data_IF_841819796226
#
_entry.id   IF_841819796226
#
_cell.length_a   1.000
_cell.length_b   1.000
_cell.length_c   1.000
_cell.angle_alpha   90.00
_cell.angle_beta   90.00
_cell.angle_gamma   90.00
#
_symmetry.space_group_name_H-M   'P 1'
#
loop_
_entity.id
_entity.type
_entity.pdbx_description
1 polymer ?
#
# COMPACT_ATOMS: atom_id res chain seq x y z
N UNK A 1 20.21 -6.23 -11.31
CA UNK A 1 18.97 -5.99 -11.50
C UNK A 1 18.18 -5.51 -10.59
N UNK A 2 17.66 -4.50 -10.70
CA UNK A 2 16.96 -3.17 -10.15
C UNK A 2 16.14 -2.85 -10.74
N UNK A 3 14.73 -3.36 -10.43
CA UNK A 3 13.56 -2.69 -10.51
C UNK A 3 13.28 -2.54 -9.00
N UNK A 4 13.40 -1.68 -8.71
CA UNK A 4 13.09 -1.53 -7.18
C UNK A 4 12.30 0.04 -7.08
N UNK A 5 12.71 1.12 -7.90
CA UNK A 5 12.30 2.40 -7.87
C UNK A 5 10.92 2.91 -8.05
N UNK A 6 10.67 2.17 -9.01
CA UNK A 6 8.80 2.89 -9.24
C UNK A 6 7.49 2.18 -8.43
N UNK A 7 7.88 1.90 -7.47
CA UNK A 7 6.73 1.15 -6.96
C UNK A 7 6.29 2.02 -5.82
N UNK A 8 7.41 3.01 -5.05
CA UNK A 8 7.04 3.61 -3.98
C UNK A 8 6.27 5.31 -4.26
N UNK A 9 4.94 5.13 -3.70
CA UNK A 9 3.98 6.61 -4.10
C UNK A 9 4.04 7.26 -2.52
N UNK A 10 4.51 8.31 -2.91
CA UNK A 10 4.51 9.39 -1.82
C UNK A 10 2.95 9.54 -1.05
N UNK A 11 3.19 9.41 0.41
CA UNK A 11 1.97 10.21 1.47
C UNK A 11 2.04 12.02 1.07
N UNK A 12 1.00 12.12 1.01
CA UNK A 12 1.58 13.70 0.98
C UNK A 12 1.34 14.42 2.49
N UNK A 13 2.01 15.27 2.76
CA UNK A 13 2.52 15.98 4.26
C UNK A 13 0.76 16.13 4.80
N UNK A 14 0.31 15.97 5.80
CA UNK A 14 -1.19 15.99 6.12
C UNK A 14 -1.90 15.48 5.80
N UNK A 15 -2.12 14.24 4.59
CA UNK A 15 -2.64 12.81 4.20
C UNK A 15 -3.87 12.41 5.66
N UNK A 16 -4.88 12.97 5.63
CA UNK A 16 -5.67 11.85 7.16
C UNK A 16 -5.73 10.63 6.68
N UNK A 17 -4.88 9.79 7.86
CA UNK A 17 -5.21 8.41 7.67
C UNK A 17 -5.89 7.84 8.60
N UNK A 18 -7.41 7.22 8.44
CA UNK A 18 -8.31 6.80 9.21
C UNK A 18 -8.06 4.71 9.57
N UNK A 19 -7.76 4.74 10.58
CA UNK A 19 -7.67 3.02 10.97
C UNK A 19 -9.12 1.97 10.73
N UNK A 20 -8.74 1.42 9.50
CA UNK A 20 -10.09 0.58 8.98
C UNK A 20 -10.51 -0.68 9.62
N UNK A 21 -9.40 -1.15 9.67
CA UNK A 21 -9.09 -2.86 10.63
C UNK A 21 -7.66 -2.62 10.78
N UNK A 22 -7.31 -4.14 11.55
CA UNK A 22 -6.24 -4.52 12.71
C UNK A 22 -6.49 -5.75 12.39
N UNK A 23 -5.49 -6.81 12.12
CA UNK A 23 -5.03 -8.45 12.19
C UNK A 23 -4.01 -8.34 13.21
N UNK A 24 -3.17 -9.65 13.38
CA UNK A 24 -2.38 -9.68 14.45
C UNK A 24 -1.12 -9.48 13.73
N UNK A 25 -1.07 -9.20 12.63
CA UNK A 25 0.66 -8.57 12.10
C UNK A 25 0.33 -7.43 11.27
N UNK A 26 -0.67 -6.95 11.52
CA UNK A 26 -0.92 -5.74 10.59
C UNK A 26 -1.76 -4.62 10.59
N UNK A 27 -1.65 -3.58 10.36
CA UNK A 27 -3.09 -2.23 10.41
C UNK A 27 -3.33 -1.61 9.22
N UNK A 28 -4.83 -1.67 9.49
CA UNK A 28 -5.01 -1.43 7.82
C UNK A 28 -5.58 0.32 8.24
N UNK A 29 -5.15 1.27 6.99
CA UNK A 29 -5.70 2.53 6.82
C UNK A 29 -6.32 2.84 5.70
N UNK A 30 -7.73 3.83 5.81
CA UNK A 30 -7.57 4.38 4.59
C UNK A 30 -7.00 5.62 4.37
N UNK A 31 -7.00 6.05 3.50
CA UNK A 31 -6.33 7.46 2.97
C UNK A 31 -6.87 7.95 1.35
N UNK A 32 -6.96 8.88 1.33
CA UNK A 32 -6.70 9.20 -0.46
C UNK A 32 -5.05 9.59 -1.14
N UNK A 33 -5.12 8.78 -1.74
CA UNK A 33 -3.89 9.38 -2.49
C UNK A 33 -4.14 9.48 -3.94
N UNK A 34 -3.32 10.45 -4.58
CA UNK A 34 -3.06 10.82 -6.37
C UNK A 34 -2.24 9.58 -6.70
N UNK A 35 -2.92 8.85 -7.53
CA UNK A 35 -1.94 7.54 -8.01
C UNK A 35 -2.65 8.09 -9.85
N UNK A 36 -1.61 8.06 -10.39
CA UNK A 36 -2.02 8.30 -11.86
C UNK A 36 -2.52 10.00 -12.19
N UNK A 37 -2.49 10.73 -11.53
CA UNK A 37 -2.86 11.74 -11.78
C UNK A 37 -4.48 12.02 -11.07
N UNK A 38 -4.73 10.90 -10.37
CA UNK A 38 -6.51 10.46 -10.02
C UNK A 38 -6.50 10.09 -8.31
N UNK A 39 -7.44 11.28 -7.54
CA UNK A 39 -7.51 10.91 -6.15
C UNK A 39 -8.29 9.88 -6.16
N UNK A 40 -7.36 8.68 -5.08
CA UNK A 40 -8.47 7.48 -5.09
C UNK A 40 -8.30 7.23 -3.80
N UNK A 41 -9.24 6.74 -2.58
CA UNK A 41 -9.58 5.83 -2.09
C UNK A 41 -8.56 4.86 -1.67
N UNK A 42 -7.85 4.46 -0.72
CA UNK A 42 -6.76 3.31 -0.64
C UNK A 42 -7.08 2.83 0.21
N UNK A 43 -6.70 1.91 0.87
CA UNK A 43 -6.27 0.95 1.78
C UNK A 43 -4.65 0.82 2.20
N UNK A 44 -4.10 1.28 2.79
CA UNK A 44 -2.43 1.34 3.21
C UNK A 44 -2.18 -0.10 4.31
N UNK A 45 -1.60 -1.16 4.25
CA UNK A 45 -1.59 -2.24 5.01
C UNK A 45 -0.01 -1.80 5.30
N UNK A 46 -0.15 -1.25 7.24
CA UNK A 46 1.02 -1.66 7.23
C UNK A 46 1.44 -2.86 8.58
N UNK A 47 3.00 -3.73 8.37
CA UNK A 47 2.91 -4.62 8.74
C UNK A 47 3.78 -4.00 10.65
N UNK A 48 3.90 -4.94 11.17
CA UNK A 48 4.75 -4.98 12.58
C UNK A 48 6.38 -5.27 12.22
N UNK A 49 6.36 -5.58 11.01
CA UNK A 49 8.09 -5.90 10.54
C UNK A 49 8.12 -5.59 8.62
N UNK A 50 9.05 -5.66 7.99
CA UNK A 50 8.90 -5.24 6.64
C UNK A 50 7.92 -6.07 5.95
N UNK A 51 7.30 -5.86 5.24
CA UNK A 51 6.26 -6.69 4.13
C UNK A 51 7.03 -7.96 4.03
N UNK A 52 6.13 -9.09 3.45
CA UNK A 52 6.72 -10.49 2.95
C UNK A 52 6.85 -10.05 1.42
N UNK A 53 8.05 -10.24 0.99
CA UNK A 53 8.50 -10.47 -0.42
C UNK A 53 7.58 -11.47 -0.88
N UNK A 54 6.56 -12.20 -0.76
CA UNK A 54 5.94 -13.85 -1.23
C UNK A 54 4.79 -12.38 -1.30
N UNK A 55 3.93 -11.96 -0.26
CA UNK A 55 3.05 -11.38 -0.67
C UNK A 55 3.14 -10.22 -1.51
N UNK A 56 4.22 -9.51 -1.96
CA UNK A 56 4.40 -8.36 -2.60
C UNK A 56 4.16 -8.81 -3.92
N UNK A 57 5.13 -10.06 -3.89
CA UNK A 57 5.38 -10.79 -5.37
C UNK A 57 3.87 -11.39 -6.44
N UNK A 58 3.36 -11.84 -5.03
CA UNK A 58 1.84 -12.83 -5.62
C UNK A 58 0.99 -10.68 -5.90
N UNK A 59 0.72 -10.22 -4.69
CA UNK A 59 -0.13 -9.22 -5.44
C UNK A 59 0.29 -8.03 -7.24
N UNK A 60 1.85 -8.15 -6.92
CA UNK A 60 2.00 -7.46 -8.27
C UNK A 60 1.43 -8.42 -9.82
N UNK A 61 1.24 -9.72 -9.57
CA UNK A 61 0.31 -10.01 -10.40
C UNK A 61 -0.81 -10.52 -10.63
N UNK A 62 -1.26 -9.96 -9.84
CA UNK A 62 -3.20 -9.87 -9.81
C UNK A 62 -3.49 -8.93 -10.51
N UNK A 63 -3.88 -8.94 -11.47
CA UNK A 63 -5.02 -8.19 -12.12
C UNK A 63 -6.25 -8.48 -12.52
N UNK A 64 -7.38 -8.61 -11.30
CA UNK A 64 -8.79 -9.36 -11.68
C UNK A 64 -10.21 -7.76 -11.18
N UNK A 65 -10.90 -7.48 -11.58
CA UNK A 65 -12.20 -7.11 -11.22
C UNK A 65 -12.77 -7.66 -9.93
N UNK A 66 -12.59 -8.57 -9.12
CA UNK A 66 -12.79 -9.19 -8.13
C UNK A 66 -12.03 -9.31 -6.90
N UNK A 67 -10.40 -8.97 -7.07
CA UNK A 67 -9.45 -9.19 -6.94
C UNK A 67 -8.44 -7.74 -5.97
N UNK A 68 -8.78 -7.56 -5.25
CA UNK A 68 -7.67 -6.20 -4.68
C UNK A 68 -6.58 -5.98 -5.56
N UNK A 69 -6.85 -4.64 -5.76
CA UNK A 69 -5.66 -3.89 -6.79
C UNK A 69 -4.41 -3.26 -5.83
N UNK A 70 -3.68 -3.89 -6.25
CA UNK A 70 -2.23 -3.35 -5.99
C UNK A 70 -1.77 -2.55 -6.62
N UNK A 71 -1.49 -1.15 -5.98
CA UNK A 71 -0.75 0.16 -6.70
C UNK A 71 0.58 0.33 -6.30
N UNK A 72 1.09 -0.36 -5.27
CA UNK A 72 2.60 0.39 -4.83
C UNK A 72 2.67 0.04 -3.33
N UNK A 73 3.84 0.51 -3.09
CA UNK A 73 4.27 0.34 -1.86
C UNK A 73 4.79 2.14 -0.81
N UNK A 74 4.42 2.63 -0.02
CA UNK A 74 4.60 3.29 0.55
C UNK A 74 5.31 3.67 1.64
N UNK A 75 6.45 4.60 2.47
CA UNK A 75 6.92 4.75 3.46
C UNK A 75 6.23 5.00 4.82
N UNK A 76 5.58 4.39 5.42
CA UNK A 76 4.91 4.78 6.58
C UNK A 76 5.39 4.22 8.15
N UNK A 77 6.19 5.33 8.90
CA UNK A 77 6.79 5.29 10.16
C UNK A 77 8.19 4.62 10.07
N UNK A 78 8.68 4.70 8.44
CA UNK A 78 10.33 4.01 8.52
C UNK A 78 10.16 3.05 8.06
N UNK A 79 8.81 2.01 8.17
CA UNK A 79 8.51 0.77 6.87
C UNK A 79 7.89 0.82 6.20
N UNK A 80 8.12 -0.08 5.05
CA UNK A 80 7.18 -0.56 4.26
C UNK A 80 5.72 -0.57 4.13
N UNK A 81 4.88 -0.05 3.73
CA UNK A 81 3.30 -0.50 3.95
C UNK A 81 3.22 -0.69 2.54
N UNK A 82 1.70 -1.11 2.13
CA UNK A 82 1.26 -1.83 0.61
C UNK A 82 0.23 -0.84 0.45
N UNK A 83 -0.22 -0.12 -0.74
CA UNK A 83 -1.25 0.39 -1.05
C UNK A 83 -2.00 -0.42 -1.62
N UNK A 84 -3.55 -0.79 -1.52
CA UNK A 84 -4.08 -1.56 -2.31
C UNK A 84 -6.11 -0.56 -2.45
N UNK A 85 -6.31 -1.01 -3.35
CA UNK A 85 -8.08 -0.86 -3.73
C UNK A 85 -8.78 -1.62 -3.30
#
# INVERSE_FOLDING_TARGET
AEPMSNDFLKIPPGAQMEQIGQGGQAVVYSCSLEIDGVNRKVAIKSYGADCSMDELETLRRLDHPNIVTFFGLVKLNGRQALVLE
#
